data_IF_861106278209
#
_entry.id   IF_861106278209
#
_cell.length_a   1.000
_cell.length_b   1.000
_cell.length_c   1.000
_cell.angle_alpha   90.00
_cell.angle_beta   90.00
_cell.angle_gamma   90.00
#
_symmetry.space_group_name_H-M   'P 1'
#
loop_
_entity.id
_entity.type
_entity.pdbx_description
1 polymer ?
#
# COMPACT_ATOMS: atom_id res chain seq x y z
N UNK A 1 -3.96 -10.78 2.03
CA UNK A 1 -2.48 -9.80 1.18
C UNK A 1 -1.13 -9.85 2.73
N UNK A 2 0.33 -10.01 2.23
CA UNK A 2 0.99 -10.03 3.57
C UNK A 2 1.16 -8.82 3.48
N UNK A 3 1.04 -7.82 5.16
CA UNK A 3 1.54 -6.60 5.33
C UNK A 3 2.65 -6.55 5.58
N UNK A 4 3.53 -6.21 4.35
CA UNK A 4 5.38 -5.92 4.40
C UNK A 4 5.44 -4.93 5.03
N UNK A 5 5.28 -5.13 6.62
CA UNK A 5 5.63 -3.96 7.38
C UNK A 5 7.28 -4.56 7.53
N UNK A 6 8.21 -3.84 6.85
CA UNK A 6 9.36 -3.84 6.75
C UNK A 6 10.01 -3.10 8.21
N UNK A 7 8.66 -2.72 9.22
CA UNK A 7 9.45 -1.56 10.30
C UNK A 7 9.96 -2.19 11.58
N UNK A 8 10.55 -3.27 11.48
CA UNK A 8 11.73 -4.11 12.44
C UNK A 8 13.50 -4.21 11.49
N UNK A 9 13.98 -3.93 12.36
CA UNK A 9 15.40 -4.51 12.09
C UNK A 9 15.88 -5.44 12.83
N UNK A 10 16.30 -6.80 11.95
CA UNK A 10 16.75 -7.87 12.77
C UNK A 10 18.23 -7.67 13.28
N UNK A 11 18.47 -7.92 14.38
CA UNK A 11 20.03 -7.91 14.38
C UNK A 11 20.71 -9.20 14.30
N UNK A 12 21.42 -8.89 13.17
CA UNK A 12 21.47 -10.35 12.49
C UNK A 12 22.73 -11.22 13.77
N UNK A 13 23.31 -10.64 14.80
CA UNK A 13 24.01 -11.37 15.36
C UNK A 13 23.27 -12.30 16.53
N UNK A 14 21.80 -11.76 17.26
CA UNK A 14 21.35 -12.43 17.85
C UNK A 14 19.66 -12.53 17.29
N UNK A 15 19.32 -12.50 16.61
CA UNK A 15 18.23 -12.34 15.39
C UNK A 15 16.94 -11.53 16.28
N UNK A 16 17.39 -10.65 16.88
CA UNK A 16 16.73 -9.74 17.47
C UNK A 16 15.97 -9.23 16.87
N UNK A 17 14.79 -8.98 16.85
CA UNK A 17 13.85 -7.77 16.24
C UNK A 17 13.58 -6.50 17.23
N UNK A 18 14.04 -6.07 16.42
CA UNK A 18 14.16 -4.42 17.36
C UNK A 18 13.15 -3.21 16.26
N UNK A 19 12.64 -2.75 16.73
CA UNK A 19 11.56 -1.16 16.26
C UNK A 19 12.32 -0.33 15.49
N UNK A 20 11.94 0.03 14.21
CA UNK A 20 12.38 1.26 13.80
C UNK A 20 11.96 2.69 14.20
N UNK A 21 10.68 2.64 14.72
CA UNK A 21 10.06 3.88 15.30
C UNK A 21 10.98 4.22 16.31
N UNK A 22 10.76 3.16 17.65
CA UNK A 22 10.97 3.54 18.97
C UNK A 22 12.38 2.69 19.29
N UNK A 23 13.35 1.47 18.55
CA UNK A 23 14.38 1.17 19.24
C UNK A 23 14.02 0.27 20.22
N UNK A 24 12.89 -0.12 20.59
CA UNK A 24 12.94 -1.55 21.61
C UNK A 24 12.99 -2.70 20.89
N UNK A 25 12.95 -3.85 21.68
CA UNK A 25 13.38 -4.78 21.35
C UNK A 25 11.73 -5.76 21.13
N UNK A 26 11.09 -6.34 20.19
CA UNK A 26 10.53 -6.68 19.19
C UNK A 26 10.14 -8.18 19.56
N UNK A 27 9.04 -8.52 20.52
CA UNK A 27 8.87 -10.29 19.96
C UNK A 27 7.87 -10.44 19.01
N UNK A 28 7.08 -10.04 19.14
CA UNK A 28 5.54 -10.00 18.03
C UNK A 28 5.76 -8.25 17.92
N UNK A 29 5.58 -8.41 16.06
CA UNK A 29 5.39 -7.24 15.17
C UNK A 29 4.38 -6.16 15.63
N UNK A 30 3.15 -7.17 14.88
CA UNK A 30 1.56 -6.60 15.31
C UNK A 30 0.95 -5.81 16.78
N UNK A 31 1.47 -6.79 17.73
CA UNK A 31 1.18 -6.13 19.08
C UNK A 31 1.85 -5.05 19.12
N UNK A 32 3.07 -5.38 19.07
CA UNK A 32 4.10 -3.94 19.25
C UNK A 32 3.31 -2.50 18.53
N UNK A 33 3.39 -2.94 17.32
CA UNK A 33 2.52 -1.70 16.45
C UNK A 33 1.14 -1.21 16.47
N UNK A 34 0.47 -2.22 16.95
CA UNK A 34 -1.06 -1.68 17.94
C UNK A 34 -0.65 -1.01 18.77
N UNK A 35 -0.15 -1.46 19.94
CA UNK A 35 -0.40 -1.05 20.99
C UNK A 35 0.42 0.12 21.54
N UNK A 36 2.24 0.62 20.94
CA UNK A 36 2.88 1.48 20.76
C UNK A 36 2.74 2.60 19.73
N UNK A 37 2.27 1.79 18.91
CA UNK A 37 2.39 3.22 17.52
C UNK A 37 0.97 2.84 16.94
N UNK A 38 0.00 3.00 17.54
CA UNK A 38 -1.53 3.28 16.95
C UNK A 38 -1.54 4.43 15.83
N UNK A 39 -0.95 5.53 15.98
CA UNK A 39 -1.28 6.45 15.02
C UNK A 39 -0.32 6.09 13.52
N UNK A 40 1.02 5.26 13.81
CA UNK A 40 1.64 4.98 12.40
C UNK A 40 0.94 4.22 12.43
N UNK A 41 0.38 2.86 12.34
CA UNK A 41 -0.27 1.59 11.84
C UNK A 41 -1.85 2.52 11.00
N UNK A 42 -2.15 3.63 11.85
CA UNK A 42 -3.46 4.27 11.18
C UNK A 42 -2.70 5.07 9.85
N UNK A 43 -1.60 5.59 9.84
CA UNK A 43 -0.67 6.11 8.89
C UNK A 43 -0.65 5.48 7.71
N UNK A 44 0.20 4.07 8.26
CA UNK A 44 -0.13 2.85 6.98
C UNK A 44 -1.14 2.42 6.23
N UNK A 45 -2.18 2.29 6.95
CA UNK A 45 -3.29 1.63 6.57
C UNK A 45 -3.98 2.77 5.65
N UNK A 46 -4.13 4.07 5.73
CA UNK A 46 -3.97 5.51 4.47
C UNK A 46 -3.46 5.33 3.58
N UNK A 47 -2.32 5.15 4.08
CA UNK A 47 -1.16 4.97 2.92
C UNK A 47 -1.28 3.80 1.92
N UNK A 48 -1.52 2.32 2.39
CA UNK A 48 -1.99 1.40 1.48
C UNK A 48 -3.33 1.62 0.59
N UNK A 49 -4.33 2.41 1.66
CA UNK A 49 -5.36 2.71 0.17
C UNK A 49 -5.42 3.86 -0.58
N UNK A 50 -4.34 4.65 -0.57
CA UNK A 50 -3.94 5.62 -1.78
C UNK A 50 -3.35 4.85 -2.73
N UNK A 51 -2.05 4.17 -2.25
CA UNK A 51 -1.35 3.21 -2.95
C UNK A 51 -1.57 2.45 -3.87
N UNK A 52 -3.37 2.04 -3.71
CA UNK A 52 -4.12 0.99 -4.04
C UNK A 52 -4.74 1.58 -5.43
N UNK A 53 -4.33 3.28 -5.19
CA UNK A 53 -4.89 4.11 -6.27
C UNK A 53 -4.18 4.51 -7.69
N UNK A 54 -4.42 4.21 -8.97
CA UNK A 54 -3.75 4.67 -10.00
C UNK A 54 -4.62 5.54 -10.57
N UNK A 55 -3.58 6.30 -10.98
CA UNK A 55 -3.93 8.06 -11.86
C UNK A 55 -4.57 7.19 -13.49
N UNK A 56 -5.71 7.79 -13.70
CA UNK A 56 -6.20 7.61 -15.25
C UNK A 56 -5.31 9.44 -15.70
N UNK A 57 -4.43 8.18 -17.15
CA UNK A 57 -3.93 9.22 -17.75
C UNK A 57 -5.19 10.30 -18.65
N UNK A 58 -5.94 9.80 -18.46
CA UNK A 58 -7.25 10.63 -19.28
C UNK A 58 -8.04 11.70 -18.95
N UNK A 59 -8.74 11.66 -17.93
CA UNK A 59 -9.39 12.33 -16.83
C UNK A 59 -8.78 12.96 -15.97
N UNK A 60 -7.47 12.26 -15.32
CA UNK A 60 -6.63 12.79 -13.60
C UNK A 60 -7.19 12.22 -12.73
N UNK A 61 -8.18 11.18 -12.92
CA UNK A 61 -8.73 10.90 -11.74
C UNK A 61 -8.05 9.81 -10.88
N UNK A 62 -8.11 9.84 -9.87
CA UNK A 62 -7.03 8.44 -8.87
C UNK A 62 -8.11 7.48 -8.65
N UNK A 63 -8.07 6.49 -9.42
CA UNK A 63 -9.30 5.48 -9.39
C UNK A 63 -8.69 3.78 -8.89
N UNK A 64 -9.27 2.86 -8.19
CA UNK A 64 -8.88 1.64 -7.79
C UNK A 64 -8.36 0.46 -8.17
N UNK A 65 -9.26 0.58 -9.53
CA UNK A 65 -9.43 -0.19 -10.81
C UNK A 65 -8.83 0.44 -12.01
N UNK A 66 -7.98 0.77 -12.45
CA UNK A 66 -8.07 1.74 -13.68
C UNK A 66 -8.83 0.40 -14.78
N UNK A 67 -8.58 -0.61 -14.89
CA UNK A 67 -9.54 -1.04 -16.27
C UNK A 67 -10.87 -1.44 -16.05
N UNK A 68 -11.34 -1.32 -14.56
CA UNK A 68 -13.07 -0.83 -14.51
C UNK A 68 -13.61 0.19 -15.10
N UNK A 69 -12.42 1.56 -14.45
CA UNK A 69 -12.55 2.87 -14.66
C UNK A 69 -12.64 3.43 -16.34
N UNK A 70 -11.36 2.59 -17.50
CA UNK A 70 -11.61 2.69 -18.28
C UNK A 70 -12.61 2.29 -19.29
N UNK A 71 -13.52 1.33 -18.96
CA UNK A 71 -14.43 0.54 -19.31
C UNK A 71 -16.05 0.88 -19.31
N UNK A 72 -15.90 2.17 -18.16
CA UNK A 72 -16.87 2.87 -17.54
C UNK A 72 -17.08 4.20 -18.36
N UNK A 73 -15.80 4.91 -17.85
CA UNK A 73 -15.71 6.31 -18.16
C UNK A 73 -15.20 6.63 -19.31
N UNK A 74 -14.19 5.43 -19.91
CA UNK A 74 -13.96 5.97 -21.33
C UNK A 74 -14.00 4.90 -22.32
N UNK A 75 -15.28 4.82 -22.58
CA UNK A 75 -15.67 3.68 -23.50
C UNK A 75 -14.97 4.02 -24.81
N UNK A 76 -14.69 5.03 -25.41
CA UNK A 76 -14.50 5.86 -26.82
C UNK A 76 -12.96 5.24 -27.12
N UNK A 77 -12.21 4.84 -25.94
CA UNK A 77 -10.60 4.72 -25.99
C UNK A 77 -10.23 3.10 -26.21
N UNK A 78 -11.37 2.53 -25.37
CA UNK A 78 -11.75 0.74 -25.61
C UNK A 78 -11.80 0.76 -27.49
N UNK A 79 -12.99 1.56 -27.97
CA UNK A 79 -13.41 1.40 -29.07
C UNK A 79 -12.30 1.74 -30.29
N UNK A 80 -11.62 2.71 -29.89
CA UNK A 80 -10.59 3.26 -30.66
C UNK A 80 -9.15 2.03 -30.52
N UNK A 81 -8.97 1.08 -29.91
CA UNK A 81 -8.01 0.42 -29.53
C UNK A 81 -8.45 -0.61 -30.36
N UNK A 82 -9.83 -1.10 -30.05
CA UNK A 82 -10.13 -2.25 -31.38
C UNK A 82 -10.63 -1.72 -32.76
N UNK A 83 -10.16 -0.94 -32.97
CA UNK A 83 -10.08 -0.56 -34.41
C UNK A 83 -8.81 -0.55 -35.10
N UNK A 84 -7.70 -0.48 -33.92
CA UNK A 84 -6.24 -0.41 -34.84
C UNK A 84 -5.68 -1.63 -34.66
N UNK A 85 -6.94 -3.01 -34.69
CA UNK A 85 -6.52 -4.52 -34.37
C UNK A 85 -6.72 -4.67 -35.86
#
# INVERSE_FOLDING_TARGET
MARNLNEFIVRRKDGLKICKICQSIIEDEEDHMMRRHPKYMKYIEKREEKEEKYMCCYCGLWVRNWRAHVKDQHPEIIADAARRV
#
